data_IF_305984629263
#
_entry.id   IF_305984629263
#
_cell.length_a   1.000
_cell.length_b   1.000
_cell.length_c   1.000
_cell.angle_alpha   90.00
_cell.angle_beta   90.00
_cell.angle_gamma   90.00
#
_symmetry.space_group_name_H-M   'P 1'
#
loop_
_entity.id
_entity.type
_entity.pdbx_description
1 polymer ?
#
# COMPACT_ATOMS: atom_id res chain seq x y z
N UNK A 1 -0.84 3.37 -6.90
CA UNK A 1 0.37 2.66 -6.78
C UNK A 1 0.14 1.25 -6.94
N UNK A 2 -0.75 0.46 -5.94
CA UNK A 2 -0.95 -1.24 -6.02
C UNK A 2 -1.43 -1.52 -7.21
N UNK A 3 -2.46 -0.70 -7.85
CA UNK A 3 -3.26 -1.22 -9.15
C UNK A 3 -2.04 -1.27 -10.21
N UNK A 4 -1.27 -0.15 -10.36
CA UNK A 4 -0.45 -0.23 -11.19
C UNK A 4 0.86 -1.18 -11.18
N UNK A 5 1.15 -1.60 -9.99
CA UNK A 5 2.09 -2.59 -9.44
C UNK A 5 1.74 -3.91 -10.29
N UNK A 6 0.66 -4.15 -10.30
CA UNK A 6 -0.73 -5.58 -10.64
C UNK A 6 -0.05 -5.87 -12.08
N UNK A 7 -0.74 -3.97 -12.48
CA UNK A 7 -0.84 -4.05 -14.41
C UNK A 7 0.29 -4.14 -14.94
N UNK A 8 1.67 -3.84 -14.56
CA UNK A 8 2.71 -3.75 -14.86
C UNK A 8 3.48 -5.11 -14.09
N UNK A 9 3.26 -6.02 -13.41
CA UNK A 9 3.92 -7.39 -12.89
C UNK A 9 4.77 -7.04 -11.81
N UNK A 10 4.79 -5.96 -11.07
CA UNK A 10 5.63 -5.10 -10.28
C UNK A 10 5.52 -5.71 -8.45
N UNK A 11 6.07 -6.33 -7.66
CA UNK A 11 5.42 -7.10 -6.99
C UNK A 11 5.95 -5.99 -5.44
N UNK A 12 4.87 -6.16 -4.97
CA UNK A 12 5.27 -5.66 -3.31
C UNK A 12 6.09 -6.60 -2.46
N UNK A 13 7.29 -6.23 -2.34
CA UNK A 13 8.06 -7.79 -1.48
C UNK A 13 8.93 -6.90 -0.41
N UNK A 14 8.67 -7.00 0.94
CA UNK A 14 9.32 -6.52 1.90
C UNK A 14 9.66 -7.81 2.85
N UNK A 15 10.86 -8.09 3.36
CA UNK A 15 10.94 -8.88 4.39
C UNK A 15 10.51 -8.78 5.57
N UNK A 16 11.01 -7.19 6.48
CA UNK A 16 10.65 -6.84 7.42
C UNK A 16 10.06 -5.54 7.53
N UNK A 17 8.70 -5.92 7.27
CA UNK A 17 7.88 -4.42 6.92
C UNK A 17 7.45 -3.85 8.36
N UNK A 18 8.67 -2.55 8.46
CA UNK A 18 8.13 -1.69 9.73
C UNK A 18 6.47 -1.36 9.89
N UNK A 19 6.31 -0.75 11.02
CA UNK A 19 4.97 -0.64 11.23
C UNK A 19 4.51 0.51 10.91
N UNK A 20 5.29 1.77 10.45
CA UNK A 20 5.17 2.73 9.24
C UNK A 20 4.40 2.28 7.90
N UNK A 21 5.47 1.50 7.60
CA UNK A 21 5.06 1.28 6.10
C UNK A 21 3.83 0.75 6.16
N UNK A 22 3.12 -0.51 7.20
CA UNK A 22 2.52 -1.26 7.06
C UNK A 22 0.92 -0.64 7.30
N UNK A 23 1.20 0.67 8.27
CA UNK A 23 0.31 1.96 7.98
C UNK A 23 -0.38 2.44 7.14
N UNK A 24 0.93 2.66 5.99
CA UNK A 24 0.35 3.61 4.57
C UNK A 24 0.25 2.69 3.60
N UNK A 25 -0.39 1.00 3.70
CA UNK A 25 -0.63 0.28 2.67
C UNK A 25 -2.14 0.76 2.43
N UNK A 26 -2.24 0.83 1.27
CA UNK A 26 -3.96 1.47 0.80
C UNK A 26 -4.50 -0.10 1.16
N UNK A 27 -5.73 0.03 1.83
CA UNK A 27 -6.46 -1.29 2.93
C UNK A 27 -7.23 -2.09 1.78
N UNK A 28 -7.71 -1.57 0.78
CA UNK A 28 -8.63 -1.45 0.06
C UNK A 28 -8.14 -2.77 -1.27
N UNK A 29 -6.63 -2.43 -1.70
CA UNK A 29 -5.85 -3.13 -2.33
C UNK A 29 -5.02 -4.23 -1.56
N UNK A 30 -4.82 -3.84 -0.78
CA UNK A 30 -3.85 -4.61 0.44
C UNK A 30 -3.79 -6.12 -0.19
N UNK A 31 -2.14 -6.69 -0.07
CA UNK A 31 -1.91 -7.88 -0.58
C UNK A 31 -1.86 -8.96 0.30
N UNK A 32 -1.86 -8.26 1.72
CA UNK A 32 -1.73 -9.25 2.72
C UNK A 32 -2.84 -9.92 3.11
N UNK A 33 -4.49 -9.82 2.57
CA UNK A 33 -5.59 -10.67 2.94
C UNK A 33 -5.18 -11.91 2.90
N UNK A 34 -5.58 -12.54 3.62
CA UNK A 34 -5.79 -14.17 3.42
C UNK A 34 -6.28 -14.90 2.19
N UNK A 35 -6.20 -15.84 2.05
CA UNK A 35 -6.59 -16.44 0.55
C UNK A 35 -8.08 -16.82 0.67
N UNK A 36 -8.56 -16.18 -0.17
CA UNK A 36 -10.41 -16.48 -0.17
C UNK A 36 -10.97 -15.90 -0.02
N UNK A 37 -10.49 -14.78 0.86
CA UNK A 37 -11.63 -13.53 1.96
C UNK A 37 -11.93 -12.07 0.36
N UNK A 38 -13.31 -12.15 0.12
CA UNK A 38 -14.18 -11.78 -0.66
C UNK A 38 -14.35 -10.37 -0.15
N UNK A 39 -13.76 -9.20 -0.95
CA UNK A 39 -14.07 -8.04 -0.22
C UNK A 39 -15.60 -7.10 -0.75
N UNK A 40 -16.14 -7.03 0.14
CA UNK A 40 -17.83 -6.40 -0.25
C UNK A 40 -18.04 -5.39 -0.76
N UNK A 41 -17.01 -4.94 -0.99
CA UNK A 41 -16.84 -3.20 -1.76
C UNK A 41 -18.69 -2.53 -2.45
N UNK A 42 -19.54 -3.61 -2.38
CA UNK A 42 -21.06 -3.11 -2.91
C UNK A 42 -22.21 -2.86 -1.60
N UNK A 43 -21.15 -3.39 -0.40
CA UNK A 43 -21.93 -2.76 0.88
C UNK A 43 -22.11 -1.32 1.59
N UNK A 44 -22.89 -0.70 1.90
CA UNK A 44 -23.10 0.18 2.61
C UNK A 44 -22.13 0.72 3.35
N UNK A 45 -21.67 -0.09 4.22
CA UNK A 45 -20.97 0.34 5.63
C UNK A 45 -19.31 0.06 4.61
N UNK A 46 -18.82 -0.37 3.68
CA UNK A 46 -17.62 -0.29 3.15
C UNK A 46 -17.84 1.18 2.63
N UNK A 47 -18.32 1.34 1.44
CA UNK A 47 -18.83 2.66 0.92
C UNK A 47 -18.99 3.76 1.78
N UNK A 48 -19.57 3.62 3.07
CA UNK A 48 -18.85 4.70 4.43
C UNK A 48 -18.15 4.52 4.96
N UNK A 49 -17.34 3.52 5.59
CA UNK A 49 -15.57 4.05 5.59
C UNK A 49 -14.79 4.60 4.33
N UNK A 50 -15.28 4.35 2.85
CA UNK A 50 -14.43 4.91 1.88
C UNK A 50 -14.62 6.59 2.19
N UNK A 51 -16.06 6.88 2.22
CA UNK A 51 -16.74 8.39 1.83
C UNK A 51 -16.83 9.36 2.75
N UNK A 52 -16.98 8.46 4.14
CA UNK A 52 -17.42 9.26 5.16
C UNK A 52 -16.35 9.39 6.31
N UNK A 53 -15.91 7.97 6.62
CA UNK A 53 -14.47 8.18 7.65
C UNK A 53 -13.33 8.73 6.42
N UNK A 54 -13.05 8.35 5.28
CA UNK A 54 -11.99 8.43 4.51
C UNK A 54 -11.15 7.45 4.87
N UNK A 55 -11.17 6.76 4.79
CA UNK A 55 -10.51 5.39 5.28
C UNK A 55 -9.93 4.83 4.02
N UNK A 56 -8.02 5.29 3.47
CA UNK A 56 -8.08 4.64 2.61
C UNK A 56 -6.96 3.78 2.53
N UNK A 57 -6.02 3.63 4.11
CA UNK A 57 -5.06 2.89 4.12
C UNK A 57 -5.46 2.19 5.21
N UNK A 58 -4.41 1.20 6.22
CA UNK A 58 -4.69 0.48 6.90
C UNK A 58 -4.31 0.63 8.46
N UNK A 59 -3.98 2.03 8.00
CA UNK A 59 -3.43 2.86 9.45
C UNK A 59 -4.79 3.76 9.77
N UNK A 60 -5.48 3.91 8.23
CA UNK A 60 -6.91 4.54 8.90
C UNK A 60 -8.01 3.42 9.27
N UNK A 61 -7.66 2.51 8.77
CA UNK A 61 -8.85 1.35 9.45
C UNK A 61 -8.13 1.19 10.91
N UNK A 62 -7.25 1.25 10.83
CA UNK A 62 -6.44 0.95 12.61
C UNK A 62 -7.09 1.80 13.89
N UNK A 63 -6.53 2.87 12.67
CA UNK A 63 -7.19 4.19 14.15
C UNK A 63 -9.04 4.79 13.92
N UNK A 64 -9.70 4.00 13.10
CA UNK A 64 -11.04 3.69 13.25
C UNK A 64 -11.66 2.43 14.06
N UNK A 65 -10.74 1.02 13.71
CA UNK A 65 -10.88 0.16 14.85
C UNK A 65 -10.72 0.23 15.96
N UNK A 66 -9.57 1.20 16.72
CA UNK A 66 -9.41 1.39 17.76
C UNK A 66 -10.06 2.20 18.84
N UNK A 67 -11.27 2.92 18.24
CA UNK A 67 -12.39 3.77 18.60
C UNK A 67 -13.08 2.93 19.93
N UNK A 68 -13.04 1.02 19.32
CA UNK A 68 -13.62 0.18 20.16
C UNK A 68 -13.50 -0.06 21.61
N UNK A 69 -11.97 0.19 21.40
CA UNK A 69 -11.78 0.00 23.00
C UNK A 69 -11.68 1.36 23.88
N UNK A 70 -12.21 2.30 23.24
CA UNK A 70 -12.18 3.50 24.17
C UNK A 70 -13.53 3.50 25.20
N UNK A 71 -12.87 3.48 26.08
CA UNK A 71 -14.00 3.55 27.81
C UNK A 71 -15.50 4.21 27.39
N UNK A 72 -15.37 5.14 26.59
CA UNK A 72 -16.55 5.50 26.75
C UNK A 72 -17.21 5.25 25.65
N UNK A 73 -16.75 4.71 24.96
CA UNK A 73 -17.94 4.03 23.58
C UNK A 73 -18.95 2.81 24.39
N UNK A 74 -19.90 2.87 23.26
CA UNK A 74 -21.10 1.84 23.88
C UNK A 74 -21.06 1.07 22.14
N UNK A 75 -21.43 -0.46 22.21
CA UNK A 75 -21.77 -1.05 21.00
C UNK A 75 -23.20 -1.50 20.80
N UNK A 76 -23.69 0.24 20.46
CA UNK A 76 -25.11 0.58 19.56
C UNK A 76 -25.08 1.23 18.70
N UNK A 77 -25.75 1.96 18.01
CA UNK A 77 -25.88 2.55 16.92
C UNK A 77 -25.41 4.24 17.45
N UNK A 78 -26.20 4.44 18.13
CA UNK A 78 -26.72 5.74 18.46
C UNK A 78 -25.46 6.22 19.66
N UNK A 79 -24.22 5.51 20.07
CA UNK A 79 -23.57 5.84 20.85
C UNK A 79 -22.91 6.88 20.97
N UNK A 80 -23.40 7.53 22.32
CA UNK A 80 -23.16 9.28 22.77
C UNK A 80 -21.84 9.48 23.18
N UNK A 81 -20.79 8.73 22.88
CA UNK A 81 -19.35 9.85 23.03
C UNK A 81 -19.06 10.41 21.65
N UNK A 82 -18.22 11.03 21.96
CA UNK A 82 -17.92 12.30 21.17
C UNK A 82 -17.30 12.25 19.86
N UNK A 83 -16.60 10.84 19.53
CA UNK A 83 -16.65 10.55 18.34
C UNK A 83 -17.75 9.90 16.85
N UNK A 84 -18.51 9.32 17.90
CA UNK A 84 -19.54 8.77 17.27
C UNK A 84 -20.77 9.97 16.97
N UNK A 85 -20.39 10.47 17.91
CA UNK A 85 -21.38 12.00 18.07
C UNK A 85 -20.73 12.44 16.69
N UNK A 86 -19.66 13.14 16.57
CA UNK A 86 -19.39 13.84 15.49
C UNK A 86 -19.10 12.89 14.00
N UNK A 87 -19.08 11.19 14.08
CA UNK A 87 -18.78 10.94 12.87
C UNK A 87 -20.53 10.91 11.93
N UNK A 88 -21.88 10.78 12.95
CA UNK A 88 -23.24 11.25 12.69
C UNK A 88 -23.33 12.93 12.37
N UNK A 89 -23.22 13.65 12.87
CA UNK A 89 -23.33 15.13 12.62
C UNK A 89 -22.04 15.48 11.27
N UNK A 90 -21.11 14.98 11.47
CA UNK A 90 -20.38 15.99 10.61
C UNK A 90 -20.40 15.03 9.21
N UNK A 91 -19.69 14.17 9.72
CA UNK A 91 -20.01 12.84 8.27
C UNK A 91 -21.14 12.38 7.80
N UNK A 92 -22.23 12.48 8.32
CA UNK A 92 -23.48 11.83 8.47
C UNK A 92 -23.50 10.42 8.58
N UNK A 93 -22.67 9.75 9.05
CA UNK A 93 -22.38 8.14 9.09
C UNK A 93 -23.79 7.91 10.19
N UNK A 94 -24.44 6.78 9.82
CA UNK A 94 -25.51 6.96 10.75
C UNK A 94 -25.55 5.67 11.50
N UNK A 95 -24.28 4.94 11.68
CA UNK A 95 -23.84 3.99 12.40
C UNK A 95 -22.48 3.49 12.37
N UNK A 96 -21.93 4.70 12.92
CA UNK A 96 -20.28 4.94 13.38
C UNK A 96 -19.89 3.25 13.84
N UNK A 97 -20.54 2.10 15.11
CA UNK A 97 -20.69 1.06 15.74
C UNK A 97 -19.62 0.10 14.56
N UNK A 98 -20.87 0.13 13.28
CA UNK A 98 -20.54 -0.87 12.41
C UNK A 98 -19.95 -0.76 11.51
N UNK A 99 -19.29 0.82 11.39
CA UNK A 99 -18.22 0.94 10.94
C UNK A 99 -17.05 0.98 10.85
N UNK A 100 -17.09 0.55 12.52
CA UNK A 100 -15.82 0.42 13.69
C UNK A 100 -15.75 -1.05 13.34
N UNK A 101 -16.62 -1.73 13.41
CA UNK A 101 -16.58 -3.15 13.61
C UNK A 101 -16.35 -4.08 12.08
N UNK A 102 -16.92 -3.04 11.45
CA UNK A 102 -16.21 -3.48 9.81
C UNK A 102 -14.95 -3.51 9.93
N UNK A 103 -13.80 -2.31 10.15
CA UNK A 103 -12.81 -1.94 10.24
C UNK A 103 -11.96 -3.39 10.88
N UNK A 104 -12.74 -3.09 11.88
CA UNK A 104 -11.67 -4.47 12.85
C UNK A 104 -11.87 -5.57 12.01
N UNK A 105 -12.79 -6.17 11.40
CA UNK A 105 -13.01 -7.33 10.56
C UNK A 105 -12.15 -7.43 9.80
N UNK A 106 -11.99 -6.22 9.02
CA UNK A 106 -10.99 -6.53 8.16
C UNK A 106 -9.62 -6.60 8.22
N UNK A 107 -8.87 -5.46 9.18
CA UNK A 107 -7.54 -5.59 10.15
C UNK A 107 -7.70 -7.27 10.30
N UNK A 108 -8.59 -8.30 11.10
CA UNK A 108 -8.59 -9.24 11.55
C UNK A 108 -8.48 -10.20 10.08
N UNK A 109 -8.35 -10.33 8.85
CA UNK A 109 -8.01 -10.37 7.88
C UNK A 109 -6.82 -10.34 7.17
N UNK A 110 -6.01 -9.28 7.82
CA UNK A 110 -4.78 -9.16 6.77
C UNK A 110 -3.80 -10.23 7.86
N UNK A 111 -2.87 -11.15 7.25
CA UNK A 111 -1.92 -11.59 7.95
C UNK A 111 -1.06 -10.87 9.31
N UNK A 112 -0.56 -11.58 9.49
CA UNK A 112 0.55 -10.87 10.55
C UNK A 112 1.42 -10.11 10.39
N UNK A 113 2.03 -10.71 9.63
CA UNK A 113 3.20 -9.41 8.23
C UNK A 113 3.24 -8.28 7.70
N UNK A 114 1.48 -8.32 7.78
CA UNK A 114 1.34 -7.24 7.19
C UNK A 114 -0.09 -6.58 7.75
N UNK A 115 -0.40 -7.04 9.06
CA UNK A 115 -1.07 -5.96 9.68
C UNK A 115 -0.10 -5.26 10.88
N UNK A 116 -0.73 -3.59 10.47
CA UNK A 116 -0.33 -2.19 11.27
C UNK A 116 -0.42 -2.80 12.90
N UNK A 117 -1.17 -3.58 13.58
CA UNK A 117 -1.31 -3.48 14.78
C UNK A 117 -0.78 -4.35 15.35
N UNK A 118 0.38 -5.20 14.52
CA UNK A 118 1.62 -5.96 15.60
C UNK A 118 2.57 -5.46 15.57
N UNK A 119 3.57 -5.04 16.60
CA UNK A 119 4.61 -4.60 16.71
C UNK A 119 6.07 -5.01 15.68
N UNK A 120 6.96 -4.31 15.62
CA UNK A 120 7.80 -4.81 14.72
C UNK A 120 8.73 -5.51 15.13
N UNK A 121 9.33 -6.72 14.29
CA UNK A 121 10.05 -7.67 14.99
C UNK A 121 11.31 -7.14 16.12
N UNK A 122 11.18 -7.79 16.85
CA UNK A 122 12.04 -7.87 18.31
C UNK A 122 12.45 -9.45 18.81
N UNK A 123 12.99 -9.98 17.40
CA UNK A 123 13.99 -11.33 18.17
C UNK A 123 14.86 -11.09 18.59
N UNK A 124 15.86 -10.40 19.07
CA UNK A 124 16.85 -10.40 19.28
C UNK A 124 18.24 -10.57 18.33
N UNK A 125 17.54 -10.29 17.05
CA UNK A 125 18.64 -10.47 15.97
C UNK A 125 19.15 -9.33 15.63
N UNK A 126 19.05 -7.84 16.01
CA UNK A 126 19.03 -6.79 15.56
C UNK A 126 20.44 -6.68 16.27
N UNK A 127 21.25 -5.95 14.69
CA UNK A 127 22.53 -5.35 14.96
C UNK A 127 22.88 -4.19 15.91
N UNK A 128 23.37 -4.30 16.81
CA UNK A 128 23.78 -3.04 17.47
C UNK A 128 24.95 -2.43 16.92
N UNK A 129 24.63 -0.96 17.65
CA UNK A 129 25.74 -0.06 16.49
C UNK A 129 27.08 -0.14 16.54
N UNK A 130 27.85 -1.00 17.19
CA UNK A 130 29.02 -1.62 16.91
C UNK A 130 29.09 -2.97 15.95
N UNK A 131 28.22 -3.47 15.83
CA UNK A 131 27.85 -4.60 14.61
C UNK A 131 27.53 -3.53 13.20
N UNK A 132 27.31 -2.78 13.19
CA UNK A 132 27.07 -1.88 12.31
C UNK A 132 28.39 -1.05 11.23
N UNK A 133 28.84 -0.43 12.59
CA UNK A 133 30.14 -0.05 12.74
C UNK A 133 31.68 -1.41 12.04
N UNK A 134 31.17 -2.61 12.32
CA UNK A 134 32.41 -3.61 12.00
C UNK A 134 31.60 -3.97 10.49
N UNK A 135 30.59 -4.27 10.22
CA UNK A 135 30.22 -4.40 9.01
C UNK A 135 30.32 -3.05 8.21
N UNK A 136 30.67 -1.93 8.39
CA UNK A 136 31.22 -0.84 7.59
C UNK A 136 32.44 -1.13 6.79
N UNK A 137 33.31 -1.28 7.77
CA UNK A 137 35.04 -1.91 7.81
C UNK A 137 34.98 -2.57 7.22
N UNK A 138 34.04 -3.76 7.69
CA UNK A 138 34.29 -4.99 6.31
C UNK A 138 33.88 -5.22 5.10
N UNK A 139 32.81 -3.70 4.93
CA UNK A 139 32.39 -3.32 3.35
C UNK A 139 33.83 -2.56 2.76
N UNK A 140 34.71 -2.18 3.47
CA UNK A 140 35.65 -1.18 3.10
C UNK A 140 36.85 -2.23 2.71
N UNK A 141 36.94 -3.12 3.47
CA UNK A 141 38.28 -4.13 3.57
C UNK A 141 37.90 -5.30 2.41
N UNK A 142 36.15 -5.45 1.66
CA UNK A 142 35.90 -6.76 0.70
C UNK A 142 35.77 -7.76 1.54
N UNK A 143 35.65 -8.22 2.96
CA UNK A 143 35.58 -8.58 4.18
C UNK A 143 34.24 -9.88 4.38
N UNK A 144 34.09 -10.73 5.67
CA UNK A 144 32.64 -10.74 5.31
C UNK A 144 32.28 -10.16 6.66
N UNK A 145 30.61 -9.47 5.69
CA UNK A 145 29.72 -9.35 6.18
C UNK A 145 28.53 -9.76 7.53
N UNK A 146 28.36 -9.07 8.25
CA UNK A 146 27.22 -9.68 9.29
C UNK A 146 25.80 -9.74 8.52
N UNK A 147 24.94 -10.28 8.43
CA UNK A 147 23.56 -9.76 7.29
C UNK A 147 22.40 -9.31 8.89
N UNK A 148 22.41 -8.35 8.06
CA UNK A 148 21.13 -7.06 9.22
C UNK A 148 19.53 -7.77 8.67
N UNK A 149 19.04 -7.96 9.97
CA UNK A 149 17.72 -8.96 9.42
C UNK A 149 17.10 -7.91 9.50
N UNK A 150 17.08 -6.62 9.84
CA UNK A 150 16.30 -5.14 9.67
C UNK A 150 16.47 -4.49 8.09
N UNK A 151 16.99 -5.01 7.24
CA UNK A 151 17.43 -4.21 5.72
C UNK A 151 16.09 -3.63 5.44
N UNK A 152 14.72 -3.83 6.02
CA UNK A 152 13.55 -3.22 5.08
C UNK A 152 12.95 -1.80 6.49
N UNK A 153 13.78 -2.07 7.15
CA UNK A 153 12.86 -0.90 8.49
C UNK A 153 13.05 0.03 8.31
N UNK A 154 13.68 0.68 7.50
CA UNK A 154 14.18 2.26 7.82
C UNK A 154 13.49 2.47 5.96
N UNK A 155 12.68 1.41 4.96
CA UNK A 155 12.21 1.74 4.25
C UNK A 155 11.11 2.12 4.00
N UNK A 156 10.69 3.23 3.13
CA UNK A 156 9.79 4.01 2.61
C UNK A 156 8.53 2.73 1.82
N UNK A 157 6.78 2.92 1.74
CA UNK A 157 6.59 2.12 0.73
C UNK A 157 6.82 1.96 -0.51
N UNK A 158 7.30 2.63 -0.69
CA UNK A 158 8.01 2.99 -2.55
C UNK A 158 8.98 1.97 -2.95
N UNK A 159 9.88 1.24 -1.31
CA UNK A 159 11.04 0.57 -1.94
C UNK A 159 10.88 -0.83 -1.89
N UNK A 160 9.77 -0.86 -0.90
CA UNK A 160 9.27 -2.54 -1.18
C UNK A 160 8.79 -2.35 -2.95
N UNK A 161 8.74 -2.05 -3.73
CA UNK A 161 8.09 -2.23 -4.98
C UNK A 161 9.19 -3.05 -5.90
N UNK A 162 9.28 -4.01 -6.01
CA UNK A 162 10.19 -4.92 -6.96
C UNK A 162 9.65 -5.56 -7.81
N UNK A 163 10.63 -5.44 -9.38
CA UNK A 163 10.65 -5.99 -10.54
C UNK A 163 11.37 -7.32 -10.77
N UNK A 164 10.40 -8.41 -10.71
CA UNK A 164 11.28 -9.70 -10.83
C UNK A 164 10.99 -9.97 -12.44
N UNK A 165 12.46 -9.62 -12.58
CA UNK A 165 12.56 -10.30 -13.94
C UNK A 165 13.15 -12.00 -14.45
N UNK A 166 12.02 -12.52 -15.27
CA UNK A 166 13.31 -13.53 -15.92
C UNK A 166 14.27 -13.72 -16.36
N UNK A 167 15.68 -14.59 -16.55
CA UNK A 167 16.51 -14.29 -17.41
C UNK A 167 16.54 -14.15 -18.75
N UNK A 168 14.95 -14.42 -18.99
CA UNK A 168 14.49 -14.28 -20.82
C UNK A 168 13.45 -13.11 -20.75
N UNK A 169 13.64 -12.44 -19.76
CA UNK A 169 12.29 -11.22 -19.96
C UNK A 169 13.45 -9.87 -20.68
N UNK A 170 13.82 -9.98 -22.03
CA UNK A 170 14.60 -9.02 -22.36
C UNK A 170 12.94 -7.49 -22.87
N UNK A 171 12.45 -6.78 -22.23
CA UNK A 171 11.40 -6.19 -22.03
C UNK A 171 10.98 -5.64 -23.27
N UNK A 172 10.24 -6.45 -24.24
CA UNK A 172 10.06 -5.93 -25.51
C UNK A 172 8.75 -5.10 -25.42
N UNK A 173 8.18 -4.15 -24.66
CA UNK A 173 6.90 -3.16 -24.88
C UNK A 173 7.58 -2.04 -26.23
N UNK A 174 6.69 -2.11 -27.26
CA UNK A 174 6.63 -1.31 -27.88
C UNK A 174 5.78 -0.15 -27.38
N UNK A 175 6.17 1.30 -27.02
CA UNK A 175 5.20 2.57 -26.84
C UNK A 175 4.34 2.74 -27.69
N UNK A 176 3.05 2.11 -27.87
CA UNK A 176 1.84 2.32 -28.26
C UNK A 176 0.93 1.98 -28.03
N UNK A 177 -0.09 2.77 -26.87
CA UNK A 177 -1.36 3.29 -26.65
C UNK A 177 -1.38 4.44 -25.64
N UNK A 178 -0.60 5.82 -26.56
CA UNK A 178 -1.59 6.70 -25.40
C UNK A 178 -2.17 7.57 -26.95
N UNK A 179 -3.27 7.25 -27.03
CA UNK A 179 -4.08 7.69 -27.85
C UNK A 179 -4.71 9.12 -27.19
N UNK A 180 -4.07 10.04 -26.72
CA UNK A 180 -4.40 11.10 -26.67
C UNK A 180 -2.96 12.08 -26.97
N UNK A 181 -2.84 12.44 -28.06
CA UNK A 181 -2.31 13.73 -27.83
C UNK A 181 -1.75 13.71 -29.93
N UNK A 182 -3.29 14.46 -30.08
CA UNK A 182 -3.22 14.61 -31.54
C UNK A 182 -3.10 16.17 -32.71
N UNK A 183 -2.44 17.39 -31.60
CA UNK A 183 -2.30 18.55 -31.95
C UNK A 183 -0.78 18.91 -32.07
N UNK A 184 -0.42 19.34 -33.04
CA UNK A 184 0.59 19.37 -33.12
C UNK A 184 1.82 18.64 -33.61
N UNK A 185 1.70 17.56 -35.22
CA UNK A 185 2.83 18.14 -35.81
C UNK A 185 2.30 17.47 -37.18
N UNK A 186 1.48 18.14 -38.07
CA UNK A 186 1.45 18.69 -39.46
C UNK A 186 2.05 20.24 -39.49
N UNK A 187 2.75 20.19 -39.99
CA UNK A 187 3.57 21.25 -41.06
C UNK A 187 4.90 21.41 -41.94
N UNK A 188 4.60 20.62 -43.09
CA UNK A 188 5.74 20.55 -44.40
C UNK A 188 6.35 19.24 -44.27
N UNK A 189 5.41 18.20 -45.20
CA UNK A 189 6.20 17.70 -45.78
C UNK A 189 5.36 17.80 -47.44
N UNK A 190 5.69 18.64 -47.93
CA UNK A 190 4.85 18.91 -49.49
C UNK A 190 5.55 19.62 -50.69
N UNK A 191 6.42 19.27 -51.57
CA UNK A 191 6.65 19.37 -52.69
C UNK A 191 6.91 18.15 -53.75
N UNK A 192 6.11 17.28 -54.14
CA UNK A 192 6.34 16.74 -55.53
C UNK A 192 6.58 17.85 -56.66
N UNK A 193 7.99 17.48 -57.32
CA UNK A 193 7.20 17.00 -58.67
C UNK A 193 7.48 16.15 -59.85
N UNK A 194 7.02 15.08 -60.38
CA UNK A 194 7.00 14.71 -61.98
C UNK A 194 7.97 13.61 -62.52
N UNK A 195 7.93 12.57 -62.39
CA UNK A 195 7.60 11.88 -63.90
C UNK A 195 9.15 12.06 -65.24
N UNK A 196 9.62 11.06 -65.25
CA UNK A 196 9.82 10.23 -66.41
C UNK A 196 10.25 8.93 -66.40
N UNK A 197 9.48 8.12 -67.38
CA UNK A 197 10.03 6.69 -67.76
C UNK A 197 10.53 7.05 -69.35
N UNK A 198 11.96 6.41 -69.40
CA UNK A 198 11.92 5.07 -69.82
C UNK A 198 12.97 4.19 -68.87
#
# INVERSE_FOLDING_TARGET
>A
MLRMARDFNVRMDMLTPSQQVRRDIPLWYHRGFEKGWQKRYGSKTYQCLMAKHSVETAGDAMDVAARLDSPTHKKRENCGCTTCHADRTQSGCKNPHKCMVTAKIMLDRLTKKWDPRHPDQDDGLDLSPEDHQQNLEAIMNNEVIRFDPNIDRDCTLADGFKIFTSIWDTITVPLSSCAECWIFLICRLGSLPLCFVP
#
